data_IF_331985190060
#
_entry.id   IF_331985190060
#
_cell.length_a   1.000
_cell.length_b   1.000
_cell.length_c   1.000
_cell.angle_alpha   90.00
_cell.angle_beta   90.00
_cell.angle_gamma   90.00
#
_symmetry.space_group_name_H-M   'P 1'
#
loop_
_entity.id
_entity.type
_entity.pdbx_description
1 polymer ?
#
# COMPACT_ATOMS: atom_id res chain seq x y z
N UNK A 1 -8.83 -5.49 10.46
CA UNK A 1 -7.79 -4.65 10.57
C UNK A 1 -7.81 -4.22 9.01
N UNK A 2 -8.26 -3.10 8.59
CA UNK A 2 -7.75 -3.12 7.41
C UNK A 2 -6.77 -1.92 7.25
N UNK A 3 -5.56 -1.88 6.94
CA UNK A 3 -4.01 -1.44 7.34
C UNK A 3 -4.17 0.16 6.73
N UNK A 4 -4.26 1.20 8.19
CA UNK A 4 -4.93 2.64 7.48
C UNK A 4 -4.06 3.40 6.73
N UNK A 5 -3.23 2.92 5.85
CA UNK A 5 -2.49 3.31 4.88
C UNK A 5 -2.89 4.03 3.65
N UNK A 6 -3.23 5.55 3.27
CA UNK A 6 -3.69 5.60 2.34
C UNK A 6 -2.43 5.56 0.67
N UNK A 7 -1.32 5.53 0.71
CA UNK A 7 -0.21 5.46 0.05
C UNK A 7 -0.20 3.56 -0.12
N UNK A 8 -0.36 2.95 0.56
CA UNK A 8 -0.44 1.51 0.15
C UNK A 8 -2.00 1.20 -0.38
N UNK A 9 -2.74 1.58 -0.01
CA UNK A 9 -4.53 1.27 -0.45
C UNK A 9 -4.11 1.85 -2.47
N UNK A 10 -3.70 2.86 -2.69
CA UNK A 10 -3.88 3.83 -3.89
C UNK A 10 -2.77 2.86 -4.42
N UNK A 11 -1.62 2.67 -4.07
CA UNK A 11 -0.41 1.65 -5.00
C UNK A 11 -0.98 -0.12 -5.28
N UNK A 12 -1.59 -0.39 -4.24
CA UNK A 12 -2.45 -1.47 -4.67
C UNK A 12 -3.71 -1.55 -5.64
N UNK A 13 -4.00 -0.32 -5.74
CA UNK A 13 -5.09 -0.26 -6.49
C UNK A 13 -4.63 -0.17 -8.38
N UNK A 14 -3.24 0.61 -8.25
CA UNK A 14 -2.64 0.51 -9.87
C UNK A 14 -1.80 -0.58 -9.81
N UNK A 15 -1.58 -1.38 -8.66
CA UNK A 15 -0.94 -2.96 -9.12
C UNK A 15 -2.39 -3.75 -9.71
N UNK A 16 -3.51 -3.67 -9.69
CA UNK A 16 -4.47 -3.83 -9.95
C UNK A 16 -4.69 -3.40 -11.23
N UNK A 17 -3.91 -2.73 -11.86
CA UNK A 17 -4.75 -1.79 -13.36
C UNK A 17 -6.01 -1.12 -13.10
N UNK A 18 -6.33 -1.06 -12.09
CA UNK A 18 -7.62 0.17 -11.77
C UNK A 18 -6.80 1.49 -11.42
N UNK A 19 -7.56 2.38 -11.63
CA UNK A 19 -7.30 3.57 -12.26
C UNK A 19 -8.02 4.23 -10.21
N UNK A 20 -6.60 4.71 -9.32
CA UNK A 20 -7.62 5.03 -8.42
C UNK A 20 -8.37 6.13 -8.22
N UNK A 21 -9.26 6.09 -7.38
CA UNK A 21 -10.61 7.01 -7.44
C UNK A 21 -10.70 7.00 -5.04
N UNK A 22 -10.65 8.40 -5.51
CA UNK A 22 -10.41 8.73 -3.79
C UNK A 22 -12.17 8.25 -2.90
N UNK A 23 -13.23 7.73 -3.91
CA UNK A 23 -14.50 7.38 -3.81
C UNK A 23 -14.52 5.79 -3.00
N UNK A 24 -13.29 5.27 -3.60
CA UNK A 24 -12.99 3.77 -3.57
C UNK A 24 -11.84 3.23 -2.30
N UNK A 25 -10.96 4.61 -2.18
CA UNK A 25 -10.63 4.65 -0.78
C UNK A 25 -11.05 5.41 0.56
N UNK A 26 -12.49 6.24 0.23
CA UNK A 26 -13.10 6.36 1.39
C UNK A 26 -12.10 7.51 1.90
N UNK A 27 -11.62 8.80 0.84
CA UNK A 27 -11.03 9.75 1.56
C UNK A 27 -11.41 10.89 0.83
N UNK A 28 -11.44 12.02 1.34
CA UNK A 28 -11.43 13.79 0.83
C UNK A 28 -10.60 14.00 -0.25
N UNK A 29 -11.31 14.30 -1.32
CA UNK A 29 -10.41 14.55 -2.58
C UNK A 29 -9.42 15.34 -2.45
N UNK A 30 -9.03 16.33 -1.09
CA UNK A 30 -7.80 16.69 -0.80
C UNK A 30 -6.68 15.93 -0.52
N UNK A 31 -7.36 15.66 0.40
CA UNK A 31 -6.01 14.12 1.13
C UNK A 31 -5.34 13.02 -0.45
N UNK A 32 -6.54 12.55 -0.97
CA UNK A 32 -6.23 12.27 -2.29
C UNK A 32 -5.30 12.99 -3.18
N UNK A 33 -5.62 14.00 -3.55
CA UNK A 33 -4.63 14.36 -4.08
C UNK A 33 -2.99 14.48 -3.62
N UNK A 34 -2.99 14.95 -1.79
CA UNK A 34 -1.81 15.12 -1.12
C UNK A 34 -1.28 13.67 -1.61
N UNK A 35 -1.73 12.75 -1.12
CA UNK A 35 -1.55 11.34 -1.53
C UNK A 35 -1.09 10.69 -2.88
N UNK A 36 -1.75 10.90 -3.80
CA UNK A 36 -1.29 11.09 -5.41
C UNK A 36 0.21 11.67 -5.74
N UNK A 37 0.20 12.95 -5.26
CA UNK A 37 1.54 14.12 -5.05
C UNK A 37 2.76 13.24 -4.45
N UNK A 38 2.34 12.58 -3.16
CA UNK A 38 3.43 11.81 -2.55
C UNK A 38 4.37 10.89 -3.39
N UNK A 39 2.78 9.90 -4.05
CA UNK A 39 3.21 8.73 -4.51
C UNK A 39 4.22 9.14 -5.62
N UNK A 40 4.00 10.00 -6.62
CA UNK A 40 4.55 10.99 -7.70
C UNK A 40 6.12 11.13 -7.19
N UNK A 41 5.86 12.33 -6.28
CA UNK A 41 7.25 13.05 -6.05
C UNK A 41 8.18 11.80 -5.02
N UNK A 42 7.46 10.68 -4.45
CA UNK A 42 8.61 9.47 -3.93
C UNK A 42 8.94 8.83 -5.27
N UNK A 43 8.65 8.60 -6.51
CA UNK A 43 9.01 7.99 -7.32
C UNK A 43 8.42 6.26 -7.01
N UNK A 44 7.29 6.46 -6.31
CA UNK A 44 6.58 4.90 -6.26
C UNK A 44 5.78 5.18 -7.70
N UNK A 45 5.10 5.36 -8.22
CA UNK A 45 4.24 5.30 -9.31
C UNK A 45 4.51 6.89 -10.64
N UNK A 46 4.73 6.24 -11.91
CA UNK A 46 4.99 6.93 -12.66
C UNK A 46 3.84 7.55 -14.17
N UNK A 47 4.05 8.09 -15.25
CA UNK A 47 3.21 7.77 -16.10
C UNK A 47 2.85 6.29 -16.85
N UNK A 48 3.47 5.75 -16.64
CA UNK A 48 3.76 3.90 -17.07
C UNK A 48 2.87 3.22 -16.32
N UNK A 49 2.64 4.06 -14.79
CA UNK A 49 2.22 3.26 -13.84
C UNK A 49 2.81 2.87 -12.52
N UNK A 50 2.94 1.54 -11.67
CA UNK A 50 3.63 1.09 -10.59
C UNK A 50 4.88 1.14 -11.08
N UNK A 51 5.89 2.02 -9.84
CA UNK A 51 7.19 1.56 -10.66
C UNK A 51 7.95 0.29 -9.41
N UNK A 52 9.34 -0.03 -9.77
CA UNK A 52 9.84 -1.12 -8.76
C UNK A 52 9.78 -0.70 -7.45
N UNK A 53 9.96 0.52 -7.18
CA UNK A 53 9.95 1.33 -5.94
C UNK A 53 8.69 1.11 -5.21
N UNK A 54 7.47 1.57 -5.57
CA UNK A 54 6.19 1.19 -5.19
C UNK A 54 5.45 -0.25 -5.38
N UNK A 55 6.16 -1.09 -6.11
CA UNK A 55 6.21 -2.17 -5.49
C UNK A 55 6.81 -3.18 -4.47
N UNK A 56 8.13 -2.38 -4.15
CA UNK A 56 9.14 -2.87 -2.86
C UNK A 56 8.29 -1.89 -1.39
N UNK A 57 7.33 -0.88 -1.85
CA UNK A 57 6.86 -0.26 -0.45
C UNK A 57 5.55 -1.21 -0.84
N UNK A 58 4.80 -1.86 -0.99
CA UNK A 58 3.69 -2.48 -1.15
C UNK A 58 4.21 -3.72 -0.17
N UNK A 59 5.20 -4.72 -0.54
CA UNK A 59 5.67 -5.63 -0.43
C UNK A 59 6.49 -5.49 1.00
N UNK A 60 6.86 -4.80 1.68
CA UNK A 60 7.41 -4.20 3.08
C UNK A 60 6.05 -3.95 3.49
N UNK A 61 5.21 -3.00 3.21
CA UNK A 61 4.35 -2.71 4.02
C UNK A 61 3.31 -4.23 4.29
N UNK A 62 2.56 -5.22 3.49
CA UNK A 62 2.37 -6.11 3.68
C UNK A 62 3.04 -7.17 4.44
N UNK A 63 4.77 -7.13 4.60
CA UNK A 63 5.23 -8.03 5.39
C UNK A 63 5.26 -7.73 6.60
N UNK A 64 5.06 -6.21 6.78
CA UNK A 64 4.65 -5.73 8.46
C UNK A 64 2.92 -6.08 8.81
N UNK A 65 2.47 -6.50 8.24
CA UNK A 65 1.11 -6.50 8.63
C UNK A 65 0.81 -8.20 8.62
N UNK A 66 1.88 -8.91 7.88
CA UNK A 66 1.72 -10.32 8.12
C UNK A 66 2.25 -10.31 9.93
N UNK A 67 1.28 -11.36 11.05
CA UNK A 67 1.28 -11.24 12.45
C UNK A 67 2.79 -13.00 11.97
N UNK A 68 3.65 -12.12 12.67
CA UNK A 68 4.74 -12.99 12.84
C UNK A 68 4.25 -14.58 13.43
N UNK A 69 4.53 -15.27 13.06
CA UNK A 69 3.66 -16.67 13.61
C UNK A 69 4.61 -16.82 15.11
N UNK A 70 3.35 -16.50 15.73
CA UNK A 70 4.06 -16.86 17.50
C UNK A 70 4.52 -18.67 17.05
N UNK A 71 5.96 -18.42 17.25
CA UNK A 71 6.34 -20.08 17.19
C UNK A 71 5.60 -20.56 18.58
N UNK A 72 4.75 -21.06 19.05
CA UNK A 72 4.50 -22.24 19.67
C UNK A 72 5.07 -22.79 20.35
N UNK A 73 5.88 -22.44 20.98
CA UNK A 73 6.65 -23.47 21.73
C UNK A 73 6.16 -24.31 22.44
N UNK A 74 5.21 -25.60 21.87
CA UNK A 74 4.68 -26.71 22.29
C UNK A 74 5.15 -28.03 21.59
N UNK A 75 6.41 -28.04 21.29
CA UNK A 75 7.03 -29.10 21.15
C UNK A 75 7.96 -29.52 22.24
N UNK A 76 8.06 -29.44 23.55
CA UNK A 76 8.92 -29.89 24.60
C UNK A 76 8.52 -29.72 25.63
N UNK A 77 6.99 -31.28 25.66
CA UNK A 77 7.09 -32.36 26.65
C UNK A 77 6.29 -33.63 26.06
#
# INVERSE_FOLDING_TARGET
MTSNDPVYHTLKMMEQEQKPEFRQIGMDPRDFRTVLKHIHEAGYADASGLTPAGQEYIQAYERRLRPTPRVTRRDLA
#
